data_IF_535947537598
#
_entry.id   IF_535947537598
#
_cell.length_a   1.000
_cell.length_b   1.000
_cell.length_c   1.000
_cell.angle_alpha   90.00
_cell.angle_beta   90.00
_cell.angle_gamma   90.00
#
_symmetry.space_group_name_H-M   'P 1'
#
loop_
_entity.id
_entity.type
_entity.pdbx_description
1 polymer ?
#
# COMPACT_ATOMS: atom_id res chain seq x y z
N UNK A 1 2.34 13.78 4.20
CA UNK A 1 1.14 13.25 3.63
C UNK A 1 1.62 11.90 2.91
N UNK A 2 0.50 10.84 1.84
CA UNK A 2 0.58 10.40 1.29
C UNK A 2 1.09 10.11 0.33
N UNK A 3 1.39 11.77 -0.68
CA UNK A 3 1.32 11.68 -2.00
C UNK A 3 3.64 11.86 -1.28
N UNK A 4 3.90 12.84 -0.52
CA UNK A 4 5.17 12.80 0.21
C UNK A 4 6.00 11.21 0.42
N UNK A 5 4.95 10.46 1.26
CA UNK A 5 5.54 9.04 1.50
C UNK A 5 5.97 8.32 -0.06
N UNK A 6 4.68 8.52 -0.77
CA UNK A 6 5.38 7.70 -2.05
C UNK A 6 6.24 8.69 -2.79
N UNK A 7 6.62 10.04 -3.04
CA UNK A 7 7.84 10.80 -3.28
C UNK A 7 8.94 9.75 -2.93
N UNK A 8 9.37 9.88 -1.56
CA UNK A 8 10.81 10.04 -0.40
C UNK A 8 10.53 8.55 -1.01
N UNK A 9 9.58 7.25 -1.13
CA UNK A 9 9.81 6.05 -1.18
C UNK A 9 10.64 5.57 -3.00
N UNK A 10 9.96 6.84 -3.48
CA UNK A 10 10.28 6.68 -5.18
C UNK A 10 11.81 6.76 -5.69
N UNK A 11 12.73 8.01 -4.23
CA UNK A 11 14.07 8.26 -4.52
C UNK A 11 14.45 7.15 -3.96
N UNK A 12 14.40 6.17 -3.32
CA UNK A 12 14.99 4.64 -2.69
C UNK A 12 15.15 3.85 -3.72
N UNK A 13 14.01 4.16 -5.29
CA UNK A 13 14.08 3.00 -6.11
C UNK A 13 12.86 2.11 -5.55
N UNK A 14 12.34 2.74 -4.62
CA UNK A 14 10.63 1.71 -4.29
C UNK A 14 9.16 2.46 -4.32
N UNK A 15 8.37 1.80 -4.01
CA UNK A 15 6.99 2.36 -3.97
C UNK A 15 6.52 2.82 -2.54
N UNK A 16 5.27 3.39 -2.66
CA UNK A 16 4.59 2.92 -0.75
C UNK A 16 4.12 1.37 -0.88
N UNK A 17 4.18 0.62 0.14
CA UNK A 17 3.75 -0.67 0.04
C UNK A 17 2.31 -1.25 -0.10
N UNK A 18 2.04 -2.34 -0.64
CA UNK A 18 1.18 -2.69 -1.31
C UNK A 18 0.41 -3.94 -0.59
N UNK A 19 -0.72 -4.03 0.23
CA UNK A 19 -1.24 -4.68 0.67
C UNK A 19 -1.78 -5.74 -0.39
N UNK A 20 -1.19 -6.80 -1.15
CA UNK A 20 -1.97 -7.90 -2.27
C UNK A 20 -2.85 -8.91 -1.93
N UNK A 21 -2.53 -9.98 -0.74
CA UNK A 21 -2.92 -10.96 -0.32
C UNK A 21 -2.84 -11.11 1.21
N UNK A 22 -3.23 -12.13 1.97
CA UNK A 22 -3.40 -11.87 3.53
C UNK A 22 -1.91 -12.21 4.19
N UNK A 23 -0.85 -12.81 3.43
CA UNK A 23 0.28 -13.25 3.05
C UNK A 23 1.22 -11.56 4.04
N UNK A 24 0.46 -10.72 2.78
CA UNK A 24 1.04 -9.61 3.40
C UNK A 24 1.22 -8.50 4.44
N UNK A 25 -0.28 -8.89 4.58
CA UNK A 25 -1.17 -8.63 5.84
C UNK A 25 -0.79 -9.08 6.79
N UNK A 26 -0.10 -9.81 7.07
CA UNK A 26 0.50 -11.08 8.29
C UNK A 26 1.92 -10.61 8.49
N UNK A 27 2.80 -10.22 7.32
CA UNK A 27 3.86 -9.50 7.26
C UNK A 27 3.45 -8.01 8.01
N UNK A 28 3.18 -7.37 7.80
CA UNK A 28 2.31 -5.74 7.91
C UNK A 28 2.25 -5.79 9.43
N UNK A 29 1.30 -7.16 9.39
CA UNK A 29 1.00 -6.76 10.93
C UNK A 29 1.71 -7.44 12.25
N UNK A 30 3.02 -8.29 11.62
CA UNK A 30 4.02 -8.28 12.51
C UNK A 30 5.43 -7.14 12.80
N UNK A 31 5.67 -6.21 11.64
CA UNK A 31 6.52 -5.54 11.13
C UNK A 31 6.18 -3.65 11.90
N UNK A 32 4.45 -3.56 11.30
CA UNK A 32 4.54 -2.22 11.41
C UNK A 32 3.48 -1.97 12.99
N UNK A 33 3.21 -2.90 13.95
CA UNK A 33 2.62 -2.98 15.26
C UNK A 33 1.55 -2.71 15.25
N UNK A 34 1.23 -1.44 15.93
CA UNK A 34 0.19 -0.51 16.25
C UNK A 34 -0.02 0.91 15.49
N UNK A 35 0.72 1.30 14.10
CA UNK A 35 0.95 2.31 14.04
C UNK A 35 0.20 2.55 12.64
N UNK A 36 -0.18 3.26 12.53
CA UNK A 36 -0.97 4.05 11.45
C UNK A 36 0.03 4.21 9.60
N UNK A 37 0.23 3.28 8.92
CA UNK A 37 1.01 3.50 7.73
C UNK A 37 0.18 3.72 6.69
N UNK A 38 1.08 4.86 5.77
CA UNK A 38 0.30 4.98 4.47
C UNK A 38 0.78 3.82 3.66
N UNK A 39 -0.30 3.15 2.97
CA UNK A 39 0.04 2.04 2.07
C UNK A 39 -0.20 2.79 0.63
N UNK A 40 0.65 1.88 -0.51
CA UNK A 40 0.18 2.16 -1.61
C UNK A 40 -0.91 1.44 -2.06
N UNK A 41 -1.59 3.07 -3.12
CA UNK A 41 -2.95 2.23 -3.87
C UNK A 41 -3.00 1.38 -5.34
N UNK A 42 -3.11 1.02 -5.58
CA UNK A 42 -2.72 0.37 -6.73
C UNK A 42 -3.48 1.75 -7.95
N UNK A 43 -3.07 1.65 -8.95
CA UNK A 43 -3.38 2.98 -9.64
C UNK A 43 -4.39 3.21 -10.12
N UNK A 44 -5.54 3.82 -9.85
CA UNK A 44 -6.66 3.55 -10.79
C UNK A 44 -6.42 4.53 -12.26
N UNK A 45 -6.51 3.12 -13.71
CA UNK A 45 -6.26 3.75 -14.68
C UNK A 45 -5.15 3.22 -15.53
N UNK A 46 -4.42 2.59 -14.76
CA UNK A 46 -3.42 1.76 -15.61
C UNK A 46 -3.85 0.46 -14.92
N UNK A 47 -4.84 -0.13 -16.11
CA UNK A 47 -5.37 -1.76 -15.69
C UNK A 47 -4.11 -2.50 -15.39
N UNK A 48 -3.91 -3.07 -14.24
CA UNK A 48 -3.22 -3.75 -13.11
C UNK A 48 -3.31 -5.51 -14.02
N UNK A 49 -3.25 -5.61 -14.71
CA UNK A 49 -2.97 -7.37 -15.46
C UNK A 49 -1.85 -7.63 -14.65
N UNK A 50 -1.63 -8.97 -14.23
CA UNK A 50 -0.51 -9.46 -14.50
C UNK A 50 -0.03 -9.71 -15.64
N UNK A 51 0.62 -10.49 -15.71
CA UNK A 51 1.59 -10.62 -17.01
C UNK A 51 0.11 -11.59 -18.06
N UNK A 52 -0.33 -12.06 -17.86
CA UNK A 52 -1.85 -12.64 -18.12
C UNK A 52 -2.40 -11.62 -18.69
N UNK A 53 -3.01 -10.69 -18.20
CA UNK A 53 -4.35 -9.97 -18.23
C UNK A 53 -5.21 -9.99 -16.89
N UNK A 54 -5.22 -10.40 -15.99
CA UNK A 54 -5.99 -10.38 -15.07
C UNK A 54 -6.09 -8.88 -14.11
N UNK A 55 -7.10 -9.13 -13.68
CA UNK A 55 -7.10 -7.36 -12.96
C UNK A 55 -6.48 -7.11 -11.43
N UNK A 56 -5.91 -6.73 -10.84
CA UNK A 56 -5.58 -6.46 -9.50
C UNK A 56 -7.11 -6.51 -8.69
N UNK A 57 -7.53 -6.89 -7.94
CA UNK A 57 -8.09 -7.09 -7.13
C UNK A 57 -7.21 -7.45 -5.84
N UNK A 58 -7.31 -6.58 -4.56
CA UNK A 58 -6.88 -6.73 -3.93
C UNK A 58 -7.66 -8.12 -2.92
N UNK A 59 -7.26 -8.79 -2.30
CA UNK A 59 -7.95 -9.98 -1.62
C UNK A 59 -8.77 -9.29 -0.30
N UNK A 60 -8.09 -7.96 -0.05
CA UNK A 60 -7.84 -7.80 1.13
C UNK A 60 -8.89 -6.60 1.11
N UNK A 61 -10.65 -6.49 2.30
CA UNK A 61 -11.47 -5.27 2.18
C UNK A 61 -10.20 -4.28 2.56
N UNK A 62 -11.14 -3.20 1.96
CA UNK A 62 -10.31 -1.49 2.70
C UNK A 62 -11.65 -0.89 2.89
N UNK A 63 -11.87 -0.53 4.06
CA UNK A 63 -12.79 0.41 4.92
C UNK A 63 -12.71 1.63 4.69
N UNK A 64 -13.85 2.38 4.31
CA UNK A 64 -14.21 3.62 3.71
C UNK A 64 -13.89 3.85 2.54
N UNK A 65 -14.34 5.26 2.53
CA UNK A 65 -14.36 5.55 0.49
C UNK A 65 -13.51 6.66 0.22
N UNK A 66 -12.38 6.83 1.20
CA UNK A 66 -11.25 8.01 0.76
C UNK A 66 -10.43 7.39 -0.50
N UNK A 67 -9.62 8.57 -0.66
CA UNK A 67 -9.04 7.78 -2.07
C UNK A 67 -7.38 7.23 -1.66
N UNK A 68 -7.17 7.72 -0.47
CA UNK A 68 -5.69 7.13 0.05
C UNK A 68 -5.71 6.11 1.03
N UNK A 69 -4.97 4.91 1.14
CA UNK A 69 -4.84 3.32 1.74
C UNK A 69 -4.13 3.33 2.86
N UNK A 70 -4.37 3.25 4.26
CA UNK A 70 -3.23 3.13 5.29
C UNK A 70 -3.84 1.76 5.95
N UNK A 71 -2.86 1.04 6.68
CA UNK A 71 -3.08 0.20 7.76
C UNK A 71 -3.08 0.83 9.06
N UNK A 72 -4.60 0.34 9.84
CA UNK A 72 -5.00 0.27 11.04
C UNK A 72 -5.26 -1.02 11.54
N UNK A 73 -5.10 -0.98 13.08
CA UNK A 73 -5.43 -1.97 13.68
C UNK A 73 -5.33 -3.51 12.38
N UNK A 74 -4.49 -3.77 12.03
CA UNK A 74 -4.28 -5.00 11.01
C UNK A 74 -4.94 -5.23 9.78
N UNK A 75 -5.68 -4.32 9.77
CA UNK A 75 -6.71 -3.39 8.59
C UNK A 75 -6.53 -2.76 7.49
N UNK A 76 -6.93 -2.94 6.67
CA UNK A 76 -6.92 -1.47 5.43
C UNK A 76 -7.99 -0.47 5.77
N UNK A 77 -7.23 0.80 5.60
CA UNK A 77 -8.85 1.63 6.14
C UNK A 77 -8.66 2.68 4.82
N UNK A 78 -9.64 3.72 4.82
CA UNK A 78 -9.34 5.22 3.64
C UNK A 78 -9.64 6.17 4.46
N UNK A 79 -8.46 7.06 4.01
CA UNK A 79 -8.89 8.79 4.38
C UNK A 79 -8.05 9.40 3.71
N UNK A 80 -8.16 10.86 3.89
CA UNK A 80 -7.87 11.97 3.65
C UNK A 80 -6.42 12.17 3.22
N UNK A 81 -5.56 12.23 1.95
CA UNK A 81 -4.27 11.72 1.20
C UNK A 81 -3.49 12.98 2.00
N UNK A 82 -4.07 14.19 2.73
CA UNK A 82 -3.36 15.29 3.25
C UNK A 82 -3.33 15.37 4.63
N UNK A 83 -3.35 13.67 5.28
CA UNK A 83 -3.45 13.23 6.49
C UNK A 83 -1.81 13.10 6.93
N UNK A 84 -1.45 13.30 7.86
CA UNK A 84 0.16 13.50 8.39
C UNK A 84 -0.26 12.17 8.94
N UNK A 85 0.79 11.15 8.71
CA UNK A 85 1.09 9.40 8.92
C UNK A 85 2.25 9.41 8.77
N UNK A 86 3.27 8.18 9.34
CA UNK A 86 4.05 7.45 8.65
C UNK A 86 3.99 6.87 7.45
N UNK A 87 4.48 6.38 6.61
CA UNK A 87 4.55 5.59 5.49
C UNK A 87 5.36 4.68 5.26
N UNK A 88 5.10 3.03 4.57
CA UNK A 88 5.58 1.93 4.59
C UNK A 88 6.00 1.84 3.10
N UNK A 89 7.72 1.89 2.79
CA UNK A 89 8.17 1.35 1.51
C UNK A 89 8.34 0.27 1.30
N UNK A 90 7.65 -0.44 -0.14
CA UNK A 90 8.22 -1.87 -0.10
C UNK A 90 9.24 -1.49 -1.81
N UNK A 91 10.10 -2.61 -2.12
CA UNK A 91 11.11 -2.66 -3.19
C UNK A 91 10.43 -4.15 -3.77
N UNK A 92 10.78 -4.47 -5.12
CA UNK A 92 10.89 -5.45 -5.73
C UNK A 92 12.32 -6.11 -5.51
N UNK A 93 12.58 -7.62 -5.00
CA UNK A 93 13.63 -8.36 -4.76
C UNK A 93 14.43 -8.23 -6.52
N UNK A 94 15.46 -8.01 -6.67
CA UNK A 94 16.30 -7.77 -7.35
C UNK A 94 16.06 -8.70 -8.46
N UNK A 95 16.05 -8.47 -10.07
CA UNK A 95 16.56 -9.60 -10.37
C UNK A 95 18.24 -10.55 -9.80
N UNK A 96 17.43 -11.89 -9.76
CA UNK A 96 18.69 -12.42 -9.72
C UNK A 96 19.49 -12.79 -10.82
#
# INVERSE_FOLDING_TARGET
TWEQGQERCSELGASLAIAKDEEAMDLFSRVCGNVDYWLGQPRRGERLHWGDGSSYSSRVPVLGDSQCVYLADKRLRSDNCSSERPYLCSKAPAPL
#
